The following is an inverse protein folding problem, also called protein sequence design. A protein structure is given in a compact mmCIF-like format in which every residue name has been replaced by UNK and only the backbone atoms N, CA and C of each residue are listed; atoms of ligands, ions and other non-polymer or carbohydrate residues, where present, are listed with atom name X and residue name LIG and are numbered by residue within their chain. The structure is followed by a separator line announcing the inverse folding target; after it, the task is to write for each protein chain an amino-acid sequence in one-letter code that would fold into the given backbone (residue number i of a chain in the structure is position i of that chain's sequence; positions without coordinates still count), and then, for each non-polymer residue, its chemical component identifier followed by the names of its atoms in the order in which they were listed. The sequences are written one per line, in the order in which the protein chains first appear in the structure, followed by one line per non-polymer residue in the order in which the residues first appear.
data_IF_681713744166
#
_entry.id   IF_681713744166
#
_cell.length_a   1.000
_cell.length_b   1.000
_cell.length_c   1.000
_cell.angle_alpha   90.00
_cell.angle_beta   90.00
_cell.angle_gamma   90.00
#
_symmetry.space_group_name_H-M   'P 1'
#
loop_
_entity.id
_entity.type
_entity.pdbx_description
1 polymer ?
#
# COMPACT_ATOMS: atom_id res chain seq x y z
N UNK A 1 -4.89 20.54 10.75
CA UNK A 1 -4.76 19.70 12.01
C UNK A 1 -3.40 18.46 12.01
N UNK A 2 -2.73 18.84 12.90
CA UNK A 2 -1.11 17.84 12.74
C UNK A 2 -1.98 16.68 13.53
N UNK A 3 -1.09 15.61 12.88
CA UNK A 3 -1.44 14.14 13.44
C UNK A 3 -0.20 14.29 14.47
N UNK A 4 -0.83 13.71 15.79
CA UNK A 4 0.37 13.41 16.79
C UNK A 4 0.30 11.96 16.94
N UNK A 5 1.42 11.72 16.88
CA UNK A 5 1.93 10.26 17.02
C UNK A 5 2.71 9.85 18.38
N UNK A 6 1.61 9.42 18.86
CA UNK A 6 2.81 9.00 20.56
C UNK A 6 3.23 7.28 20.41
N UNK A 7 4.27 6.88 20.64
CA UNK A 7 5.27 5.60 21.08
C UNK A 7 5.04 5.60 22.41
N UNK A 8 4.34 4.42 23.01
CA UNK A 8 4.03 4.49 24.97
C UNK A 8 5.04 2.98 24.27
N UNK A 9 5.95 3.00 25.41
CA UNK A 9 6.93 1.60 25.37
C UNK A 9 5.96 0.12 26.25
N UNK A 10 4.81 -0.03 25.77
CA UNK A 10 4.01 -0.62 26.26
C UNK A 10 4.59 -2.44 26.30
N UNK A 11 4.35 -3.06 26.93
CA UNK A 11 4.73 -4.43 27.47
C UNK A 11 3.56 -5.49 26.46
N UNK A 12 3.89 -6.13 25.73
CA UNK A 12 3.34 -7.52 25.38
C UNK A 12 1.88 -7.16 25.65
N UNK A 13 0.46 -7.49 24.70
CA UNK A 13 -1.18 -7.59 25.33
C UNK A 13 -0.71 -8.79 26.16
N UNK A 14 -1.47 -8.92 27.45
CA UNK A 14 -1.18 -10.57 28.05
C UNK A 14 -3.08 -11.22 27.76
N UNK A 15 -3.48 -10.51 26.75
CA UNK A 15 -4.80 -11.22 25.92
C UNK A 15 -5.16 -11.30 24.47
N UNK A 16 -3.81 -11.85 23.64
CA UNK A 16 -4.04 -12.04 22.34
C UNK A 16 -3.57 -13.44 21.67
N UNK A 17 -5.10 -13.56 21.87
CA UNK A 17 -5.74 -15.10 20.76
C UNK A 17 -5.81 -15.46 19.64
N UNK A 18 -6.25 -16.40 19.10
CA UNK A 18 -6.55 -16.39 18.14
C UNK A 18 -7.07 -15.93 17.24
N UNK A 19 -8.43 -15.15 17.82
CA UNK A 19 -9.52 -13.97 17.62
C UNK A 19 -8.61 -13.12 16.28
N UNK A 20 -7.60 -12.21 17.62
CA UNK A 20 -6.61 -11.14 17.32
C UNK A 20 -5.69 -11.88 15.67
N UNK A 21 -5.22 -12.73 15.56
CA UNK A 21 -4.57 -13.16 14.72
C UNK A 21 -5.59 -13.77 13.63
N UNK A 22 -6.86 -14.02 13.66
CA UNK A 22 -7.47 -14.30 12.47
C UNK A 22 -7.79 -12.69 12.00
N UNK A 23 -8.09 -11.53 12.92
CA UNK A 23 -8.32 -10.45 12.13
C UNK A 23 -7.26 -9.87 11.33
N UNK A 24 -6.16 -10.34 11.85
CA UNK A 24 -4.95 -9.92 11.17
C UNK A 24 -4.61 -10.54 9.91
N UNK A 25 -4.79 -11.90 10.02
CA UNK A 25 -5.04 -12.85 8.82
C UNK A 25 -6.38 -12.22 7.50
N UNK A 26 -7.14 -12.14 8.11
CA UNK A 26 -8.30 -11.38 7.51
C UNK A 26 -8.03 -9.92 6.68
N UNK A 27 -7.30 -9.57 7.40
CA UNK A 27 -6.38 -8.16 7.01
C UNK A 27 -5.46 -8.30 5.81
N UNK A 28 -4.69 -9.32 5.85
CA UNK A 28 -3.36 -9.65 4.88
C UNK A 28 -4.17 -9.72 3.87
N UNK A 29 -5.21 -11.05 3.96
CA UNK A 29 -5.92 -11.39 3.07
C UNK A 29 -7.05 -10.43 1.92
N UNK A 30 -7.50 -9.22 2.67
CA UNK A 30 -8.09 -8.13 1.99
C UNK A 30 -7.13 -7.25 1.33
N UNK A 31 -6.04 -7.08 1.92
CA UNK A 31 -4.99 -6.30 1.47
C UNK A 31 -4.37 -7.18 0.00
N UNK A 32 -4.36 -8.51 -0.03
CA UNK A 32 -3.83 -8.76 -1.03
C UNK A 32 -4.74 -9.22 -2.07
N UNK A 33 -6.28 -9.32 -1.92
CA UNK A 33 -7.27 -9.34 -2.59
C UNK A 33 -7.55 -7.86 -3.43
N UNK A 34 -7.23 -6.52 -2.77
CA UNK A 34 -6.97 -5.34 -3.19
C UNK A 34 -6.22 -5.32 -4.33
N UNK A 35 -4.69 -6.05 -3.97
CA UNK A 35 -3.19 -5.94 -5.36
C UNK A 35 -4.21 -6.65 -6.28
N UNK A 36 -4.66 -7.47 -5.90
CA UNK A 36 -5.43 -8.50 -7.56
C UNK A 36 -6.00 -7.81 -8.59
N UNK A 37 -7.02 -7.24 -7.43
CA UNK A 37 -7.84 -6.42 -8.51
C UNK A 37 -7.39 -5.66 -9.18
N UNK A 38 -6.35 -4.65 -8.45
CA UNK A 38 -5.39 -3.64 -9.05
C UNK A 38 -4.50 -3.78 -9.80
N UNK A 39 -4.36 -5.05 -10.04
CA UNK A 39 -3.03 -5.71 -10.98
C UNK A 39 -4.00 -5.77 -12.11
N UNK A 40 -5.01 -6.66 -12.10
CA UNK A 40 -6.09 -6.93 -13.12
C UNK A 40 -6.27 -5.73 -14.15
N UNK A 41 -7.04 -4.30 -13.18
CA UNK A 41 -7.39 -3.60 -13.81
C UNK A 41 -5.94 -2.63 -14.87
N UNK A 42 -5.05 -2.79 -14.18
CA UNK A 42 -3.96 -2.15 -14.56
C UNK A 42 -3.45 -3.28 -16.02
N UNK A 43 -3.91 -4.73 -16.03
CA UNK A 43 -3.08 -5.23 -17.29
C UNK A 43 -4.09 -4.99 -18.33
N UNK A 44 -5.96 -4.65 -17.70
CA UNK A 44 -6.84 -4.11 -18.83
C UNK A 44 -6.77 -2.74 -19.43
N UNK A 45 -6.15 -2.25 -18.65
CA UNK A 45 -5.82 -0.59 -18.61
C UNK A 45 -5.01 -0.49 -19.74
N UNK A 46 -3.65 -1.39 -19.83
CA UNK A 46 -2.13 -1.11 -20.24
C UNK A 46 -3.15 -1.99 -21.86
N UNK A 47 -3.83 -3.33 -21.82
CA UNK A 47 -4.33 -3.87 -22.85
C UNK A 47 -5.27 -2.73 -23.74
N UNK A 48 -5.74 -2.16 -22.92
CA UNK A 48 -6.78 -1.00 -23.38
C UNK A 48 -5.94 0.17 -24.65
N UNK A 49 -4.99 0.72 -24.12
CA UNK A 49 -4.21 1.12 -24.70
C UNK A 49 -3.39 1.00 -25.80
N UNK A 50 -3.11 0.01 -25.93
CA UNK A 50 -2.38 -0.87 -26.47
C UNK A 50 -2.90 -1.21 -27.97
N UNK A 51 -4.47 -0.66 -27.73
CA UNK A 51 -4.93 -0.81 -29.03
C UNK A 51 -4.43 0.11 -30.33
N UNK A 52 -3.53 1.48 -29.77
CA UNK A 52 -2.95 2.15 -30.48
C UNK A 52 -2.19 1.85 -30.73
N UNK A 53 -1.89 1.23 -32.47
CA UNK A 53 -1.00 0.75 -33.03
C UNK A 53 0.03 1.46 -32.89
N UNK A 54 -0.20 3.44 -32.92
CA UNK A 54 1.05 4.24 -33.09
C UNK A 54 1.29 4.32 -31.75
N UNK A 55 1.14 4.42 -30.45
CA UNK A 55 1.41 4.24 -29.00
C UNK A 55 2.13 2.62 -28.18
N UNK A 56 2.13 1.98 -29.74
CA UNK A 56 2.72 0.88 -28.75
C UNK A 56 3.95 0.54 -30.12
N UNK A 57 3.99 1.00 -31.47
CA UNK A 57 4.86 1.44 -32.16
C UNK A 57 6.55 2.56 -31.35
N UNK A 58 5.84 3.30 -31.44
CA UNK A 58 6.52 4.26 -30.30
C UNK A 58 7.27 3.44 -28.74
N UNK A 59 6.41 2.75 -28.63
CA UNK A 59 6.75 2.19 -27.19
C UNK A 59 7.86 1.36 -27.37
N UNK A 60 7.96 0.45 -28.31
CA UNK A 60 8.61 -0.51 -29.07
C UNK A 60 10.14 0.49 -29.33
N UNK A 61 10.10 1.21 -30.21
CA UNK A 61 11.25 2.42 -30.35
C UNK A 61 11.91 2.64 -29.53
N UNK A 62 10.79 3.15 -28.01
CA UNK A 62 12.17 3.15 -26.61
C UNK A 62 12.70 2.58 -26.04
N UNK A 63 12.02 1.26 -26.22
CA UNK A 63 12.62 -0.29 -25.49
C UNK A 63 13.27 -0.28 -26.22
N UNK A 64 13.64 -0.43 -27.39
CA UNK A 64 14.60 -1.02 -28.05
C UNK A 64 16.04 -0.38 -27.68
N UNK A 65 16.03 1.06 -27.85
CA UNK A 65 16.87 2.48 -27.24
C UNK A 65 17.53 2.73 -25.84
N UNK A 66 16.41 2.19 -24.73
CA UNK A 66 16.44 2.06 -23.56
C UNK A 66 17.29 0.55 -22.98
N UNK A 67 16.89 -0.11 -24.12
CA UNK A 67 17.84 -1.80 -24.03
C UNK A 67 18.68 -1.33 -24.58
N UNK A 68 19.44 -0.75 -25.63
CA UNK A 68 20.66 -0.72 -26.20
C UNK A 68 21.70 0.58 -25.31
N UNK A 69 21.00 1.44 -24.54
CA UNK A 69 21.37 2.60 -23.61
C UNK A 69 21.77 1.56 -22.18
N UNK A 70 20.95 0.32 -21.48
CA UNK A 70 21.40 0.01 -20.61
C UNK A 70 22.53 -1.25 -20.90
N UNK A 71 22.71 -1.61 -22.27
CA UNK A 71 23.81 -2.59 -22.42
C UNK A 71 25.31 -1.61 -22.14
N UNK A 72 25.31 -0.76 -23.06
CA UNK A 72 25.98 0.74 -22.59
C UNK A 72 26.01 0.54 -21.76
N UNK A 73 25.76 1.00 -20.84
CA UNK A 73 25.90 1.54 -19.29
C UNK A 73 26.46 0.22 -18.96
N UNK A 74 26.16 -0.86 -18.77
CA UNK A 74 26.66 -2.05 -18.40
C UNK A 74 28.03 -2.35 -18.94
N UNK A 75 28.48 -2.25 -20.48
CA UNK A 75 29.60 -2.48 -20.67
C UNK A 75 30.59 -1.59 -20.41
N UNK A 76 30.25 0.09 -20.07
CA UNK A 76 30.72 1.20 -19.53
C UNK A 76 31.35 0.86 -17.92
N UNK A 77 30.90 0.43 -17.37
CA UNK A 77 30.88 -0.06 -16.02
C UNK A 77 31.64 -1.18 -16.10
N UNK A 78 31.64 -2.33 -16.78
CA UNK A 78 32.79 -3.42 -16.77
C UNK A 78 33.86 -2.92 -17.17
N UNK A 79 34.22 -1.90 -18.05
CA UNK A 79 35.63 -1.61 -18.71
C UNK A 79 35.88 -0.81 -17.27
N UNK A 80 35.62 0.52 -16.81
CA UNK A 80 36.00 0.47 -15.52
C UNK A 80 36.00 0.15 -14.08
N UNK A 81 35.83 -1.02 -14.21
CA UNK A 81 35.47 -2.21 -12.95
C UNK A 81 37.49 -2.12 -13.50
N UNK A 82 37.50 -3.10 -14.64
CA UNK A 82 38.27 -3.91 -15.16
C UNK A 82 39.79 -2.85 -15.17
N UNK A 83 39.93 -1.78 -15.67
CA UNK A 83 40.65 -0.70 -15.55
C UNK A 83 40.95 -0.36 -13.85
N UNK A 84 40.10 -0.23 -13.02
CA UNK A 84 40.35 0.04 -11.70
C UNK A 84 40.26 1.36 -11.20
N UNK A 85 39.68 1.97 -12.36
CA UNK A 85 39.49 3.13 -12.93
C UNK A 85 38.88 4.32 -13.51
N UNK A 86 38.08 5.37 -13.42
CA UNK A 86 37.85 5.84 -14.09
C UNK A 86 37.87 6.90 -15.37
N UNK A 87 39.01 7.15 -14.40
CA UNK A 87 40.06 7.86 -15.33
C UNK A 87 41.10 7.01 -16.45
N UNK A 88 40.99 5.95 -16.31
CA UNK A 88 42.37 5.12 -17.44
C UNK A 88 41.44 3.92 -18.00
N UNK A 89 40.03 4.06 -17.80
CA UNK A 89 39.35 3.44 -18.02
C UNK A 89 38.85 4.55 -19.89
N UNK A 90 39.14 3.41 -21.38
CA UNK A 90 38.57 3.61 -22.55
C UNK A 90 37.34 3.68 -22.61
N UNK A 91 36.23 4.65 -22.45
CA UNK A 91 34.82 4.91 -22.59
C UNK A 91 34.42 6.39 -23.05
N UNK A 92 35.32 6.54 -23.82
CA UNK A 92 34.65 7.83 -24.78
C UNK A 92 33.74 7.32 -25.98
N UNK A 93 33.84 6.18 -26.50
CA UNK A 93 33.13 5.85 -27.37
C UNK A 93 31.47 5.46 -26.80
N UNK A 94 31.69 4.84 -25.67
CA UNK A 94 30.25 4.77 -24.91
C UNK A 94 29.99 6.40 -24.48
N UNK A 95 30.41 6.53 -23.97
CA UNK A 95 29.93 8.13 -23.18
C UNK A 95 29.87 8.96 -24.85
N UNK A 96 29.88 8.70 -25.58
CA UNK A 96 29.62 9.61 -26.69
C UNK A 96 28.25 9.07 -27.56
N UNK A 97 27.81 7.82 -27.17
CA UNK A 97 27.00 7.28 -27.60
C UNK A 97 25.80 7.36 -27.16
N UNK A 98 26.13 7.40 -25.45
CA UNK A 98 24.96 7.31 -24.82
C UNK A 98 24.24 8.79 -24.54
N UNK A 99 25.28 9.82 -25.06
CA UNK A 99 24.79 11.59 -25.18
C UNK A 99 24.09 10.92 -26.53
N UNK A 100 24.18 10.33 -27.36
CA UNK A 100 23.50 10.17 -28.80
C UNK A 100 22.02 9.27 -28.30
N UNK A 101 22.18 8.57 -27.77
CA UNK A 101 21.02 8.16 -27.37
C UNK A 101 20.35 8.81 -26.36
N UNK A 102 20.81 9.78 -25.85
CA UNK A 102 20.00 10.67 -24.82
C UNK A 102 18.81 11.78 -25.82
N UNK A 103 19.60 12.16 -26.96
CA UNK A 103 19.36 13.24 -27.67
C UNK A 103 18.11 12.51 -28.78
N UNK A 104 18.40 11.12 -28.97
CA UNK A 104 17.52 10.22 -29.66
C UNK A 104 16.21 10.05 -29.08
N UNK A 105 16.09 9.86 -27.99
CA UNK A 105 15.10 9.11 -27.11
C UNK A 105 14.04 10.53 -27.03
N UNK A 106 14.87 11.38 -26.58
CA UNK A 106 13.85 13.00 -25.87
C UNK A 106 12.79 12.95 -26.89
N UNK A 107 13.16 13.35 -28.52
CA UNK A 107 12.06 13.27 -29.35
C UNK A 107 11.08 12.20 -29.31
N UNK A 108 11.53 11.02 -28.93
CA UNK A 108 10.48 10.07 -29.19
C UNK A 108 9.50 9.99 -27.39
N UNK A 109 10.44 10.36 -26.48
CA UNK A 109 9.79 10.50 -25.01
C UNK A 109 8.09 12.14 -25.31
N UNK A 110 8.43 12.47 -26.01
CA UNK A 110 7.63 13.43 -26.35
C UNK A 110 6.57 13.19 -26.89
N UNK A 111 6.74 12.70 -27.95
CA UNK A 111 5.98 11.87 -29.29
C UNK A 111 4.66 11.01 -28.33
N UNK A 112 5.25 10.26 -27.37
CA UNK A 112 4.61 9.29 -26.80
C UNK A 112 4.02 9.84 -25.58
N UNK A 113 4.32 10.60 -25.47
CA UNK A 113 3.39 12.10 -24.76
C UNK A 113 2.20 12.19 -25.38
N UNK A 114 2.04 12.71 -26.11
CA UNK A 114 1.34 13.55 -27.10
C UNK A 114 0.61 12.21 -27.55
N UNK A 115 0.79 10.72 -27.88
CA UNK A 115 0.01 10.26 -28.27
C UNK A 115 -0.37 9.53 -27.17
N UNK A 116 0.05 8.88 -26.33
CA UNK A 116 -0.61 8.58 -24.96
C UNK A 116 -2.07 9.64 -24.24
N UNK A 117 -1.82 10.46 -24.68
CA UNK A 117 -2.72 11.86 -24.07
C UNK A 117 -4.04 11.46 -25.04
N UNK A 118 -4.18 11.07 -26.41
CA UNK A 118 -4.69 11.47 -27.52
C UNK A 118 -5.75 9.61 -27.38
N UNK A 119 -4.75 8.45 -27.34
CA UNK A 119 -5.63 7.33 -27.12
C UNK A 119 -6.65 7.80 -25.51
N UNK A 120 -5.70 8.05 -24.80
CA UNK A 120 -6.74 8.17 -23.19
C UNK A 120 -7.92 8.91 -23.49
N UNK A 121 -7.97 10.07 -24.69
CA UNK A 121 -8.88 10.55 -24.92
C UNK A 121 -9.84 10.12 -25.53
N UNK A 122 -9.59 9.47 -26.43
CA UNK A 122 -10.19 8.38 -27.50
C UNK A 122 -10.87 7.21 -26.42
N UNK A 123 -10.05 6.52 -25.89
CA UNK A 123 -10.60 5.45 -24.72
C UNK A 123 -11.17 5.67 -23.65
N UNK A 124 -11.12 7.29 -23.43
CA UNK A 124 -11.95 7.82 -21.82
C UNK A 124 -13.32 6.76 -21.77
N UNK A 125 -14.34 6.64 -22.51
CA UNK A 125 -15.76 5.99 -21.55
C UNK A 125 -14.78 4.16 -21.11
N UNK A 126 -14.74 4.04 -22.11
CA UNK A 126 -13.94 2.46 -21.38
C UNK A 126 -13.11 2.70 -20.68
N UNK A 127 -12.05 3.46 -20.47
CA UNK A 127 -11.39 3.66 -19.19
C UNK A 127 -12.31 3.78 -17.77
N UNK A 128 -13.41 4.72 -18.24
CA UNK A 128 -14.55 5.26 -16.82
C UNK A 128 -14.78 3.97 -16.23
N UNK A 129 -15.54 3.03 -17.33
CA UNK A 129 -15.85 2.33 -17.19
C UNK A 129 -15.54 0.59 -16.47
N UNK A 130 -14.38 0.44 -16.74
CA UNK A 130 -12.88 0.01 -16.33
C UNK A 130 -12.68 0.60 -14.86
N UNK A 131 -12.63 1.48 -14.28
CA UNK A 131 -12.57 2.41 -12.78
C UNK A 131 -13.43 2.23 -12.09
N UNK A 132 -15.02 2.03 -12.41
CA UNK A 132 -16.27 2.17 -12.43
C UNK A 132 -16.07 0.32 -12.11
N UNK A 133 -15.94 -0.93 -12.82
CA UNK A 133 -15.66 -1.95 -12.54
C UNK A 133 -14.76 -2.43 -11.32
N UNK A 134 -13.37 -2.07 -11.14
CA UNK A 134 -12.41 -1.98 -10.01
C UNK A 134 -13.21 -1.37 -8.79
N UNK A 135 -14.06 -0.61 -9.21
CA UNK A 135 -14.76 0.46 -7.55
C UNK A 135 -15.77 -0.87 -7.68
N UNK A 136 -16.53 -1.61 -7.89
CA UNK A 136 -17.44 -2.11 -7.36
C UNK A 136 -16.73 -3.66 -7.08
N UNK A 137 -15.67 -4.00 -7.62
CA UNK A 137 -15.03 -4.79 -7.26
C UNK A 137 -13.93 -5.07 -5.53
N UNK A 138 -13.63 -4.00 -5.56
CA UNK A 138 -13.26 -3.31 -3.96
C UNK A 138 -14.07 -3.31 -3.25
N UNK A 139 -15.39 -3.05 -3.40
CA UNK A 139 -16.84 -2.82 -2.87
C UNK A 139 -17.36 -4.03 -2.20
N UNK A 140 -17.51 -4.80 -3.51
CA UNK A 140 -17.77 -6.65 -3.21
C UNK A 140 -16.84 -7.29 -1.72
N UNK A 141 -15.23 -6.55 -2.43
CA UNK A 141 -14.15 -7.17 -1.26
C UNK A 141 -14.04 -6.93 -0.30
N UNK A 142 -14.42 -5.73 -0.19
CA UNK A 142 -14.33 -5.44 0.98
C UNK A 142 -15.82 -6.03 1.76
N UNK A 143 -17.15 -6.16 1.69
CA UNK A 143 -18.17 -7.00 2.15
C UNK A 143 -17.76 -8.11 2.63
N UNK A 144 -17.36 -9.46 1.78
CA UNK A 144 -16.41 -9.99 1.45
C UNK A 144 -15.32 -10.69 2.76
N UNK A 145 -14.77 -9.30 3.14
CA UNK A 145 -13.50 -9.64 4.15
C UNK A 145 -13.56 -10.22 5.23
N UNK A 146 -14.99 -9.93 5.91
CA UNK A 146 -15.09 -10.30 7.31
C UNK A 146 -14.84 -9.49 8.50
N UNK A 147 -13.57 -8.28 8.05
CA UNK A 147 -13.17 -7.18 8.76
C UNK A 147 -14.05 -6.76 9.76
N UNK A 148 -13.85 -6.08 10.81
CA UNK A 148 -14.72 -5.16 11.26
C UNK A 148 -14.35 -3.56 11.03
N UNK A 149 -15.18 -2.93 10.82
CA UNK A 149 -15.13 -2.11 10.09
C UNK A 149 -13.89 -0.95 10.05
N UNK A 150 -13.49 -0.45 11.39
CA UNK A 150 -12.29 0.23 11.08
C UNK A 150 -11.39 -0.49 10.63
N UNK A 151 -11.02 -1.68 10.82
CA UNK A 151 -9.92 -2.50 10.69
C UNK A 151 -9.85 -2.42 8.93
N UNK A 152 -10.61 -2.54 8.15
CA UNK A 152 -11.32 -2.53 6.56
C UNK A 152 -10.94 -0.96 6.27
N UNK A 153 -11.46 -0.23 7.03
CA UNK A 153 -11.04 0.90 6.65
C UNK A 153 -9.95 1.49 6.77
N UNK A 154 -9.27 1.30 7.36
CA UNK A 154 -7.47 1.12 8.10
C UNK A 154 -6.72 0.53 6.66
N UNK A 155 -7.09 -0.70 6.21
CA UNK A 155 -6.52 -1.46 5.13
C UNK A 155 -6.70 -0.43 3.32
N UNK A 156 -8.25 0.00 3.47
CA UNK A 156 -8.56 0.83 2.20
C UNK A 156 -7.53 2.15 2.30
N UNK A 157 -7.34 2.64 3.55
CA UNK A 157 -7.09 3.94 3.13
C UNK A 157 -5.02 3.79 3.24
N UNK A 158 -4.84 2.44 3.43
CA UNK A 158 -3.39 2.13 3.14
C UNK A 158 -3.36 2.14 2.18
N UNK A 159 -4.15 1.55 1.04
CA UNK A 159 -4.08 0.76 -0.52
C UNK A 159 -4.38 2.04 -1.01
N UNK A 160 -4.84 3.09 -0.60
CA UNK A 160 -5.29 4.01 -1.43
C UNK A 160 -4.14 4.93 -1.33
N UNK A 161 -3.62 5.33 -0.60
CA UNK A 161 -2.06 5.88 -0.67
C UNK A 161 -1.15 4.96 -1.18
N UNK A 162 -0.82 3.92 -1.30
CA UNK A 162 -0.38 3.30 -2.05
C UNK A 162 -0.16 3.08 -3.42
N UNK A 163 -1.49 2.92 -3.93
CA UNK A 163 -2.31 3.07 -5.29
C UNK A 163 -1.95 4.33 -5.51
N UNK A 164 -1.95 5.70 -4.84
CA UNK A 164 -1.92 6.91 -5.74
C UNK A 164 -0.22 7.51 -5.73
N UNK A 165 0.48 6.38 -4.99
CA UNK A 165 2.05 6.67 -4.91
C UNK A 165 2.53 5.89 -5.89
N UNK A 166 2.05 4.94 -6.04
CA UNK A 166 2.26 3.76 -7.84
C UNK A 166 2.30 3.99 -8.64
N UNK A 167 0.78 4.74 -8.81
CA UNK A 167 0.49 5.43 -10.27
C UNK A 167 1.49 6.62 -10.33
N UNK A 168 1.97 7.85 -9.76
CA UNK A 168 2.80 8.76 -9.99
C UNK A 168 3.75 8.26 -10.24
N UNK A 169 4.53 7.23 -9.41
CA UNK A 169 5.94 6.76 -9.53
C UNK A 169 6.27 5.17 -10.62
N UNK A 170 5.05 5.50 -11.46
CA UNK A 170 4.69 3.75 -12.37
C UNK A 170 4.81 2.66 -11.69
N UNK A 171 4.90 2.70 -10.35
CA UNK A 171 5.31 1.02 -9.45
C UNK A 171 4.03 0.65 -9.71
N UNK A 172 4.39 -1.34 -9.39
CA UNK A 172 3.33 -1.96 -8.88
C UNK A 172 3.46 -2.38 -7.44
N UNK A 173 1.95 -2.76 -6.98
CA UNK A 173 2.08 -2.99 -5.81
C UNK A 173 2.05 -4.13 -5.75
N UNK A 174 2.61 -4.59 -4.24
CA UNK A 174 3.35 -5.71 -4.11
C UNK A 174 2.00 -6.80 -3.18
N UNK A 175 2.08 -8.26 -3.24
CA UNK A 175 1.19 -8.71 -2.15
C UNK A 175 2.31 -9.20 -1.00
N UNK A 176 1.56 -8.93 0.00
CA UNK A 176 2.40 -9.16 1.29
C UNK A 176 2.39 -10.65 1.77
N UNK A 177 3.77 -11.33 2.90
CA UNK A 177 3.20 -12.66 3.03
C UNK A 177 2.58 -12.06 4.74
N UNK A 178 1.81 -13.32 5.02
CA UNK A 178 0.96 -13.34 5.92
C UNK A 178 2.30 -13.72 7.56
N UNK A 179 3.32 -12.75 8.10
CA UNK A 179 3.99 -13.31 9.43
C UNK A 179 3.34 -12.80 10.82
N UNK A 180 2.55 -12.72 10.80
CA UNK A 180 1.68 -12.72 12.44
C UNK A 180 1.93 -11.20 12.59
N UNK A 181 2.54 -10.47 11.68
CA UNK A 181 2.32 -8.94 12.14
C UNK A 181 1.32 -8.17 11.40
N UNK A 182 0.98 -7.10 11.98
CA UNK A 182 0.04 -6.01 11.56
C UNK A 182 -0.51 -5.11 12.30
N UNK A 183 -1.64 -4.86 11.55
CA UNK A 183 -2.46 -3.44 12.85
C UNK A 183 -3.71 -3.39 13.05
N UNK A 184 -4.47 -3.82 14.05
CA UNK A 184 -5.76 -3.26 14.39
C UNK A 184 -5.99 -1.98 14.57
N UNK A 185 -6.87 -1.58 14.24
CA UNK A 185 -7.97 0.06 14.89
C UNK A 185 -8.96 -0.07 15.52
N UNK A 186 -8.85 0.58 16.31
CA UNK A 186 -9.81 0.79 16.97
C UNK A 186 -10.52 2.03 16.99
N UNK A 187 -11.57 2.70 15.82
CA UNK A 187 -12.13 4.01 15.57
C UNK A 187 -13.07 4.20 16.60
N UNK A 188 -12.82 5.33 17.62
CA UNK A 188 -14.00 5.84 18.39
C UNK A 188 -14.51 6.52 18.09
N UNK A 189 -15.81 6.27 17.61
CA UNK A 189 -16.88 7.36 17.27
C UNK A 189 -17.28 8.23 18.21
N UNK A 190 -17.26 9.57 17.61
CA UNK A 190 -17.83 10.70 18.84
C UNK A 190 -16.51 11.03 19.68
N UNK A 191 -15.56 10.67 19.46
CA UNK A 191 -14.47 11.05 19.86
C UNK A 191 -14.33 10.52 21.33
N UNK A 192 -12.91 10.69 22.39
CA UNK A 192 -13.33 10.25 23.77
C UNK A 192 -12.12 11.56 24.83
N UNK A 193 -12.96 11.73 25.71
CA UNK A 193 -12.30 12.86 26.59
C UNK A 193 -11.19 12.04 27.63
N UNK A 194 -10.26 13.06 27.82
CA UNK A 194 -9.76 12.23 28.65
C UNK A 194 -9.55 11.56 30.57
N UNK A 195 -10.94 11.81 30.50
CA UNK A 195 -11.61 12.04 31.98
C UNK A 195 -12.04 10.83 31.77
N UNK A 196 -13.27 10.24 30.31
CA UNK A 196 -13.47 9.27 30.09
C UNK A 196 -12.67 7.89 30.17
N UNK A 197 -11.58 8.17 29.61
CA UNK A 197 -10.50 7.09 29.19
C UNK A 197 -10.34 7.30 30.37
N UNK A 198 -9.95 7.47 31.39
CA UNK A 198 -9.01 7.86 33.03
C UNK A 198 -10.02 7.03 34.12
N UNK A 199 -11.36 7.06 33.97
CA UNK A 199 -12.43 6.55 34.74
C UNK A 199 -12.64 5.91 34.22
N UNK A 200 -12.41 4.57 32.78
CA UNK A 200 -13.11 3.56 32.64
C UNK A 200 -14.19 3.42 32.13
N UNK A 201 -14.85 4.98 31.89
CA UNK A 201 -16.26 4.81 31.52
C UNK A 201 -16.59 4.47 29.81
N UNK A 202 -15.52 4.56 29.05
CA UNK A 202 -15.43 3.98 27.58
C UNK A 202 -14.85 2.58 27.82
N UNK A 203 -16.24 2.01 26.76
CA UNK A 203 -16.14 0.47 26.25
C UNK A 203 -15.30 0.11 25.35
N UNK A 204 -14.61 0.87 24.87
CA UNK A 204 -13.51 0.45 23.69
C UNK A 204 -11.98 0.59 24.08
N UNK A 205 -12.11 1.69 25.41
CA UNK A 205 -10.28 1.62 25.66
C UNK A 205 -10.66 2.40 26.88
N UNK A 206 -9.63 2.21 28.06
CA UNK A 206 -9.83 2.24 29.45
C UNK A 206 -8.26 2.85 29.51
N UNK A 207 -8.04 3.50 30.49
CA UNK A 207 -6.71 3.37 31.09
C UNK A 207 -6.66 2.97 32.87
N UNK A 208 -6.25 2.32 33.44
CA UNK A 208 -6.21 1.99 34.92
C UNK A 208 -4.81 2.25 35.52
N UNK A 209 -4.31 3.24 36.28
CA UNK A 209 -3.21 3.30 37.04
C UNK A 209 -2.96 2.41 38.44
N UNK A 210 -1.81 0.95 38.11
CA UNK A 210 -2.44 -0.32 38.99
C UNK A 210 -1.24 0.45 40.29
N UNK A 211 -0.57 0.57 39.84
CA UNK A 211 0.59 0.90 40.75
C UNK A 211 2.27 2.06 40.66
N UNK A 212 2.90 1.94 41.49
CA UNK A 212 4.00 3.15 41.35
C UNK A 212 5.40 2.20 40.95
N UNK A 213 6.13 2.65 40.05
CA UNK A 213 7.15 1.76 40.14
C UNK A 213 8.45 2.63 39.74
N UNK A 214 9.56 2.47 40.15
CA UNK A 214 10.93 3.67 40.49
C UNK A 214 10.29 4.79 40.69
N UNK A 215 9.03 5.26 41.52
CA UNK A 215 8.45 6.70 41.53
C UNK A 215 7.89 7.59 40.08
N UNK A 216 7.70 6.09 39.03
CA UNK A 216 6.97 6.43 38.18
C UNK A 216 5.01 5.92 37.96
N UNK A 217 3.92 6.80 38.03
CA UNK A 217 3.03 5.41 37.26
C UNK A 217 3.36 4.62 36.59
N UNK A 218 2.90 3.89 36.72
CA UNK A 218 2.58 2.29 35.79
C UNK A 218 1.23 2.24 35.65
N UNK A 219 0.60 2.00 34.94
CA UNK A 219 -0.61 1.38 34.52
C UNK A 219 -0.92 0.58 33.12
N UNK A 220 -2.01 -0.02 33.54
CA UNK A 220 -2.94 -0.92 32.46
C UNK A 220 -3.55 -0.17 31.63
N UNK A 221 -3.20 0.27 29.86
CA UNK A 221 -4.23 0.51 28.96
C UNK A 221 -4.67 -0.68 28.47
N UNK A 222 -6.45 -0.84 29.03
CA UNK A 222 -6.92 -1.93 28.30
C UNK A 222 -7.62 -1.69 26.83
N UNK A 223 -7.64 -1.96 25.60
CA UNK A 223 -8.23 -1.92 24.60
C UNK A 223 -8.76 -3.18 24.26
N UNK A 224 -10.26 -2.80 24.18
CA UNK A 224 -10.89 -3.60 23.31
C UNK A 224 -11.42 -3.60 21.85
N UNK A 225 -10.58 -4.18 21.62
CA UNK A 225 -10.63 -4.54 19.64
C UNK A 225 -12.00 -5.36 19.21
N UNK A 226 -12.55 -4.80 18.82
CA UNK A 226 -13.75 -5.99 18.03
C UNK A 226 -13.74 -6.47 17.15
N UNK A 227 -13.60 -7.92 17.26
CA UNK A 227 -13.17 -8.75 15.39
C UNK A 227 -14.35 -9.49 15.67
N UNK A 228 -14.46 -9.12 14.28
CA UNK A 228 -15.74 -9.50 13.41
C UNK A 228 -16.94 -9.26 13.58
N UNK A 229 -18.11 -9.73 13.16
CA UNK A 229 -19.77 -10.01 13.23
C UNK A 229 -19.86 -11.15 13.90
N UNK A 230 -21.32 -10.86 14.78
CA UNK A 230 -21.67 -12.21 14.83
C UNK A 230 -22.83 -12.72 13.83
N UNK A 231 -23.19 -13.38 14.17
CA UNK A 231 -24.62 -14.03 12.92
C UNK A 231 -25.41 -13.54 12.79
N UNK A 232 -26.02 -12.76 13.47
CA UNK A 232 -27.14 -11.24 13.44
C UNK A 232 -26.32 -10.07 12.47
N UNK A 233 -25.23 -10.11 12.45
CA UNK A 233 -24.15 -9.05 11.91
C UNK A 233 -23.97 -7.78 12.61
N UNK A 234 -24.23 -7.84 13.91
CA UNK A 234 -23.63 -7.07 15.22
C UNK A 234 -22.45 -7.05 15.37
N UNK A 235 -21.58 -6.22 15.58
CA UNK A 235 -20.31 -6.36 16.17
C UNK A 235 -20.17 -7.24 17.40
N UNK A 236 -19.78 -7.91 17.45
CA UNK A 236 -19.23 -9.38 18.16
C UNK A 236 -18.15 -9.03 19.19
N UNK A 237 -18.94 -8.80 20.59
CA UNK A 237 -17.81 -8.64 21.77
C UNK A 237 -16.90 -9.99 21.43
N UNK A 238 -15.73 -9.83 21.88
CA UNK A 238 -14.71 -11.26 22.02
C UNK A 238 -15.71 -12.22 22.64
N UNK A 239 -15.79 -13.53 22.12
CA UNK A 239 -16.64 -14.75 22.54
C UNK A 239 -15.65 -15.13 23.85
N UNK A 240 -16.53 -14.95 25.37
CA UNK A 240 -15.52 -14.47 26.27
C UNK A 240 -15.22 -13.78 27.08
N UNK A 241 -15.88 -12.66 26.90
CA UNK A 241 -15.89 -11.22 27.66
C UNK A 241 -16.93 -11.28 28.76
N UNK A 242 -17.23 -12.10 29.82
CA UNK A 242 -17.59 -12.18 30.99
C UNK A 242 -16.71 -11.54 32.05
N UNK A 243 -17.11 -10.64 32.40
CA UNK A 243 -15.90 -9.58 33.11
C UNK A 243 -15.33 -10.70 33.89
N UNK A 244 -13.71 -10.21 33.32
CA UNK A 244 -12.34 -10.82 34.23
C UNK A 244 -12.13 -9.31 34.98
N UNK A 245 -12.59 -9.32 35.97
CA UNK A 245 -11.69 -8.45 37.13
C UNK A 245 -10.45 -8.63 37.29
N UNK A 246 -9.80 -7.75 37.40
CA UNK A 246 -8.61 -7.30 38.15
C UNK A 246 -8.58 -6.46 38.32
#
# INVERSE_FOLDING_TARGET
MGVVVRKYGLLAPTDWDDDVTDELRRANRFWNKLVEIERDNRAQYQSTLNRSAALCQIASQITELETERENLIQERNRRRAAARSKAKADTAEQDARLTELRDLLRPFYAERKTLSAAARAEMKPELEKLEAERREEVKAARQASGLFWSNYNAVLDSFNVARTKALKEGAQLRFHRFEGEGRLVNQIQGGMTTEKLLSGGHSQAQLSITHTSRGRPAGVLRIKAFVARDANNKPAPRPGSGDCVY
#
